data_IF_517574942603
#
_entry.id   IF_517574942603
#
_cell.length_a   1.000
_cell.length_b   1.000
_cell.length_c   1.000
_cell.angle_alpha   90.00
_cell.angle_beta   90.00
_cell.angle_gamma   90.00
#
_symmetry.space_group_name_H-M   'P 1'
#
loop_
_entity.id
_entity.type
_entity.pdbx_description
1 polymer ?
#
# COMPACT_ATOMS: atom_id res chain seq x y z
N UNK A 1 27.42 -16.13 -11.76
CA UNK A 1 28.08 -15.25 -12.64
C UNK A 1 27.04 -14.23 -13.54
N UNK A 2 27.48 -13.22 -13.21
CA UNK A 2 26.96 -11.64 -13.58
C UNK A 2 27.47 -11.84 -15.67
N UNK A 3 26.30 -11.85 -16.22
CA UNK A 3 25.86 -11.58 -17.56
C UNK A 3 25.86 -10.45 -17.81
N UNK A 4 26.17 -9.64 -18.32
CA UNK A 4 25.82 -8.21 -18.63
C UNK A 4 24.87 -7.89 -19.96
N UNK A 5 23.82 -8.65 -19.93
CA UNK A 5 23.29 -7.73 -20.99
C UNK A 5 22.57 -6.17 -20.66
N UNK A 6 22.89 -5.79 -22.35
CA UNK A 6 22.39 -4.15 -22.65
C UNK A 6 21.19 -3.56 -22.58
N UNK A 7 21.03 -3.72 -21.70
CA UNK A 7 19.66 -2.95 -21.27
C UNK A 7 19.51 -2.78 -19.33
N UNK A 8 19.31 -1.84 -19.49
CA UNK A 8 19.34 -1.02 -17.91
C UNK A 8 18.02 -1.99 -17.09
N UNK A 9 17.78 -2.80 -17.30
CA UNK A 9 16.93 -3.87 -16.33
C UNK A 9 17.83 -4.61 -15.31
N UNK A 10 17.52 -4.41 -14.11
CA UNK A 10 17.84 -5.07 -13.11
C UNK A 10 17.03 -6.68 -13.39
N UNK A 11 17.26 -7.23 -13.94
CA UNK A 11 16.92 -8.61 -13.73
C UNK A 11 17.27 -9.29 -12.30
N UNK A 12 16.25 -9.59 -11.93
CA UNK A 12 16.89 -10.54 -10.61
C UNK A 12 15.73 -11.52 -11.09
N UNK A 13 17.45 -12.41 -11.42
CA UNK A 13 16.92 -14.06 -11.71
C UNK A 13 16.77 -14.55 -10.23
N UNK A 14 15.33 -14.68 -9.82
CA UNK A 14 14.74 -15.96 -8.45
C UNK A 14 14.76 -17.00 -9.20
N UNK A 15 15.38 -17.93 -8.75
CA UNK A 15 14.95 -19.55 -9.20
C UNK A 15 13.74 -19.61 -8.87
N UNK A 16 13.11 -20.63 -9.46
CA UNK A 16 11.60 -20.70 -10.09
C UNK A 16 11.17 -21.57 -8.07
N UNK A 17 12.18 -22.15 -7.69
CA UNK A 17 11.74 -22.95 -5.92
C UNK A 17 11.50 -21.83 -5.17
N UNK A 18 11.38 -20.17 -5.16
CA UNK A 18 11.60 -19.55 -4.45
C UNK A 18 10.32 -19.08 -4.10
N UNK A 19 8.94 -19.42 -4.67
CA UNK A 19 8.38 -18.34 -4.73
C UNK A 19 6.67 -18.92 -4.24
N UNK A 20 5.74 -18.41 -3.69
CA UNK A 20 4.42 -19.11 -3.19
C UNK A 20 3.60 -18.14 -3.80
N UNK A 21 2.10 -18.73 -3.71
CA UNK A 21 1.02 -17.54 -3.52
C UNK A 21 0.82 -16.60 -2.59
N UNK A 22 0.73 -15.82 -3.28
CA UNK A 22 -0.05 -14.84 -1.84
C UNK A 22 -1.61 -14.70 -1.49
N UNK A 23 -1.95 -15.46 -0.51
CA UNK A 23 -3.25 -15.53 -0.25
C UNK A 23 -4.56 -14.24 0.89
N UNK A 24 -3.39 -13.48 1.30
CA UNK A 24 -3.61 -12.60 1.66
C UNK A 24 -3.90 -11.28 1.42
N UNK A 25 -4.11 -11.14 0.19
CA UNK A 25 -4.86 -10.08 -0.14
C UNK A 25 -6.30 -9.78 -0.63
N UNK A 26 -5.99 -9.00 0.04
CA UNK A 26 -7.62 -7.75 0.56
C UNK A 26 -8.64 -7.31 -0.61
N UNK A 27 -7.95 -6.83 -1.44
CA UNK A 27 -8.26 -6.39 -2.46
C UNK A 27 -7.46 -6.38 -3.97
N UNK A 28 -8.48 -6.11 -4.87
CA UNK A 28 -7.72 -6.12 -6.23
C UNK A 28 -8.16 -7.48 -6.98
N UNK A 29 -7.45 -7.41 -7.99
CA UNK A 29 -7.62 -8.78 -8.59
C UNK A 29 -6.26 -9.43 -9.40
N UNK A 30 -6.08 -10.40 -9.79
CA UNK A 30 -4.87 -11.05 -10.06
C UNK A 30 -4.04 -11.72 -8.74
N UNK A 31 -3.31 -13.25 -9.81
CA UNK A 31 -2.40 -13.54 -8.65
C UNK A 31 -1.48 -13.25 -8.37
N UNK A 32 -1.21 -13.00 -6.96
CA UNK A 32 0.14 -12.15 -6.85
C UNK A 32 1.00 -13.59 -5.54
N UNK A 33 2.03 -13.37 -6.03
CA UNK A 33 2.90 -14.28 -5.49
C UNK A 33 4.09 -13.39 -4.85
N UNK A 34 4.66 -14.29 -3.61
CA UNK A 34 5.72 -13.67 -2.96
C UNK A 34 6.72 -14.31 -2.84
N UNK A 35 7.78 -13.95 -2.87
CA UNK A 35 9.56 -14.63 -2.25
C UNK A 35 9.05 -15.70 -1.24
N UNK A 36 9.87 -16.67 -0.95
CA UNK A 36 9.92 -17.78 0.09
C UNK A 36 10.18 -16.94 1.82
N UNK A 37 11.15 -15.62 1.77
CA UNK A 37 11.31 -14.55 2.92
C UNK A 37 9.67 -13.59 2.91
N UNK A 38 8.94 -13.61 1.97
CA UNK A 38 7.93 -12.87 2.38
C UNK A 38 7.76 -12.06 2.26
N UNK A 39 9.78 -11.15 1.88
CA UNK A 39 9.88 -9.61 1.79
C UNK A 39 9.33 -9.17 0.50
N UNK A 40 9.31 -9.35 -0.52
CA UNK A 40 8.94 -9.28 -1.80
C UNK A 40 7.70 -9.62 -2.46
N UNK A 41 6.67 -8.85 -3.07
CA UNK A 41 5.37 -9.61 -3.48
C UNK A 41 5.70 -9.16 -5.35
N UNK A 42 5.18 -10.21 -5.94
CA UNK A 42 5.35 -10.09 -7.50
C UNK A 42 3.49 -10.07 -8.03
N UNK A 43 3.85 -9.04 -8.60
CA UNK A 43 2.20 -8.60 -9.06
C UNK A 43 2.56 -9.02 -10.68
N UNK A 44 1.68 -9.64 -11.30
CA UNK A 44 1.39 -9.94 -12.91
C UNK A 44 2.03 -8.61 -13.23
N UNK A 45 2.70 -8.50 -14.78
CA UNK A 45 3.11 -7.03 -15.11
C UNK A 45 1.88 -6.34 -16.22
N UNK A 46 1.82 -5.38 -15.55
CA UNK A 46 0.74 -4.38 -16.60
C UNK A 46 1.53 -3.13 -17.03
N UNK A 47 1.76 -3.10 -18.15
CA UNK A 47 2.80 -2.13 -18.58
C UNK A 47 2.64 -0.79 -18.17
N UNK A 48 1.43 -0.56 -17.78
CA UNK A 48 1.26 1.28 -17.29
C UNK A 48 1.74 0.94 -15.74
N UNK A 49 1.46 0.18 -15.15
CA UNK A 49 1.80 0.10 -13.74
C UNK A 49 3.28 -0.01 -13.70
N UNK A 50 3.87 -0.98 -14.24
CA UNK A 50 5.23 -0.62 -14.39
C UNK A 50 5.81 0.59 -15.06
N UNK A 51 5.65 1.41 -16.23
CA UNK A 51 6.33 2.76 -16.61
C UNK A 51 5.92 3.49 -15.15
N UNK A 52 4.85 3.50 -14.37
CA UNK A 52 4.52 4.67 -13.37
C UNK A 52 5.47 4.00 -12.40
N UNK A 53 5.46 2.96 -11.67
CA UNK A 53 6.68 2.41 -10.77
C UNK A 53 8.01 3.07 -11.00
N UNK A 54 8.52 2.80 -12.49
CA UNK A 54 9.88 3.24 -12.90
C UNK A 54 9.86 4.59 -12.64
N UNK A 55 8.89 5.47 -13.51
CA UNK A 55 9.06 6.87 -12.76
C UNK A 55 8.63 7.26 -11.50
N UNK A 56 7.83 6.55 -10.83
CA UNK A 56 7.58 7.18 -9.44
C UNK A 56 8.65 7.01 -8.15
N UNK A 57 9.82 5.70 -8.76
CA UNK A 57 10.46 5.18 -7.95
C UNK A 57 12.11 6.23 -7.99
N UNK A 58 11.86 6.59 -9.59
CA UNK A 58 12.83 8.07 -9.42
C UNK A 58 12.60 9.20 -9.31
N UNK A 59 11.61 9.56 -8.59
CA UNK A 59 10.75 11.06 -7.95
C UNK A 59 11.39 11.29 -6.65
N UNK A 60 11.92 12.42 -6.56
CA UNK A 60 12.12 12.58 -5.25
C UNK A 60 11.47 12.79 -3.82
N UNK A 61 10.12 13.31 -4.43
CA UNK A 61 9.23 13.32 -3.11
C UNK A 61 8.56 11.61 -2.70
N UNK A 62 7.93 11.23 -4.44
CA UNK A 62 6.34 10.28 -4.20
C UNK A 62 7.50 9.02 -3.81
N UNK A 63 8.36 8.73 -4.42
CA UNK A 63 9.23 7.17 -3.74
C UNK A 63 9.05 6.82 -2.66
N UNK A 64 8.73 7.59 -1.38
CA UNK A 64 8.60 7.60 -0.25
C UNK A 64 7.30 6.70 -0.17
N UNK A 65 6.22 7.55 -0.87
CA UNK A 65 4.68 7.04 -0.51
C UNK A 65 4.46 5.77 -1.55
N UNK A 66 5.20 5.26 -2.09
CA UNK A 66 4.59 3.92 -3.12
C UNK A 66 5.66 2.37 -2.52
N UNK A 67 5.26 1.44 -2.73
CA UNK A 67 5.91 0.34 -2.48
C UNK A 67 6.98 0.37 -2.89
N UNK A 68 8.73 0.14 -2.08
CA UNK A 68 9.88 0.04 -2.79
C UNK A 68 9.53 -1.01 -3.97
N UNK A 69 9.97 -0.64 -5.64
CA UNK A 69 10.17 -1.02 -6.89
C UNK A 69 11.20 -1.52 -7.05
N UNK A 70 11.24 -3.38 -7.28
CA UNK A 70 12.57 -3.59 -7.07
C UNK A 70 13.24 -4.02 -8.65
N UNK A 71 12.29 -3.83 -9.30
CA UNK A 71 12.06 -4.13 -10.99
C UNK A 71 11.71 -5.49 -11.56
N UNK A 72 11.40 -6.04 -12.39
CA UNK A 72 11.18 -6.88 -13.06
C UNK A 72 11.51 -8.21 -12.90
N UNK A 73 10.54 -9.51 -13.30
CA UNK A 73 10.70 -10.76 -12.92
C UNK A 73 10.07 -11.76 -14.10
N UNK A 74 11.07 -12.14 -14.92
CA UNK A 74 10.07 -13.74 -15.88
C UNK A 74 9.94 -14.83 -14.87
N UNK A 75 9.30 -15.27 -14.55
CA UNK A 75 9.38 -16.71 -14.17
C UNK A 75 8.87 -17.61 -16.01
N UNK A 76 9.41 -18.76 -15.78
CA UNK A 76 9.33 -19.41 -16.79
C UNK A 76 8.87 -20.67 -16.27
N UNK A 77 7.58 -21.75 -17.55
CA UNK A 77 7.20 -22.84 -16.49
C UNK A 77 8.22 -23.55 -16.67
N UNK A 78 8.81 -24.27 -15.43
CA UNK A 78 9.61 -25.17 -15.19
C UNK A 78 8.96 -26.45 -15.01
N UNK A 79 9.13 -27.83 -16.53
CA UNK A 79 8.43 -28.96 -16.92
C UNK A 79 8.89 -29.93 -15.45
N UNK A 80 10.26 -29.22 -14.95
CA UNK A 80 10.48 -30.42 -14.00
C UNK A 80 9.88 -31.00 -12.61
N UNK A 81 9.10 -29.57 -12.11
CA UNK A 81 8.89 -29.38 -10.95
C UNK A 81 7.24 -29.81 -10.73
N UNK A 82 7.09 -30.71 -9.62
CA UNK A 82 5.59 -31.25 -9.77
C UNK A 82 4.61 -29.88 -9.13
N UNK A 83 5.43 -28.76 -8.34
CA UNK A 83 4.29 -27.73 -7.80
C UNK A 83 4.29 -26.54 -9.09
N UNK A 84 3.39 -26.88 -9.85
CA UNK A 84 2.86 -25.63 -11.36
C UNK A 84 2.42 -24.71 -10.46
N UNK A 85 2.84 -23.65 -9.93
CA UNK A 85 2.39 -22.17 -9.57
C UNK A 85 1.98 -21.66 -10.31
N UNK A 86 2.13 -21.65 -11.81
CA UNK A 86 2.07 -20.67 -12.94
C UNK A 86 1.55 -21.97 -13.90
N UNK A 87 0.23 -21.68 -14.74
CA UNK A 87 0.02 -22.63 -15.66
C UNK A 87 0.82 -21.96 -17.11
N UNK A 88 1.19 -20.86 -16.98
CA UNK A 88 2.11 -20.08 -18.44
C UNK A 88 2.96 -19.14 -17.92
N UNK A 89 3.81 -18.93 -18.57
CA UNK A 89 5.27 -17.78 -18.53
C UNK A 89 4.49 -16.83 -18.20
N UNK A 90 4.95 -16.56 -17.06
CA UNK A 90 4.50 -14.75 -16.41
C UNK A 90 5.58 -14.05 -16.48
N UNK A 91 5.35 -12.55 -16.92
CA UNK A 91 6.21 -11.48 -16.37
C UNK A 91 5.23 -10.76 -15.37
N UNK A 92 6.12 -9.89 -14.26
CA UNK A 92 5.78 -9.81 -12.99
C UNK A 92 6.17 -8.35 -12.86
N UNK A 93 5.74 -7.31 -11.98
CA UNK A 93 6.52 -6.31 -11.06
C UNK A 93 7.26 -6.87 -9.89
N UNK A 94 7.94 -6.36 -9.21
CA UNK A 94 8.45 -6.98 -7.92
C UNK A 94 8.58 -5.80 -7.08
N UNK A 95 7.54 -5.58 -5.66
CA UNK A 95 7.35 -4.63 -4.92
C UNK A 95 7.85 -5.25 -4.04
N UNK A 96 7.91 -3.83 -3.00
CA UNK A 96 7.60 -4.30 -1.55
C UNK A 96 6.85 -4.88 -0.76
N UNK A 97 6.50 -6.16 0.18
CA UNK A 97 6.08 -6.47 0.69
C UNK A 97 5.19 -5.79 2.44
N UNK A 98 4.12 -5.04 1.97
CA UNK A 98 4.33 -3.78 3.18
C UNK A 98 3.54 -4.57 4.16
N UNK A 99 3.29 -5.66 4.53
CA UNK A 99 2.67 -6.23 5.75
C UNK A 99 4.32 -7.00 5.91
N UNK A 100 5.33 -7.06 5.40
CA UNK A 100 5.95 -7.67 6.08
C UNK A 100 7.03 -7.26 7.70
N UNK A 101 7.40 -7.84 8.34
CA UNK A 101 8.08 -7.59 9.82
C UNK A 101 6.93 -6.70 10.91
N UNK A 102 5.21 -6.58 10.37
CA UNK A 102 4.27 -6.63 11.00
C UNK A 102 4.14 -7.98 12.09
N UNK A 103 3.86 -8.19 13.62
CA UNK A 103 3.63 -8.90 14.20
C UNK A 103 1.64 -9.32 13.66
N UNK A 104 1.10 -8.45 14.34
CA UNK A 104 -0.12 -8.36 14.29
C UNK A 104 -1.07 -6.94 13.56
N UNK A 105 -0.93 -7.12 12.47
CA UNK A 105 -1.47 -6.14 11.37
C UNK A 105 -2.42 -6.13 11.05
N UNK A 106 -3.10 -4.59 11.25
CA UNK A 106 -4.63 -4.38 10.86
C UNK A 106 -3.97 -3.73 9.44
N UNK A 107 -4.67 -4.16 8.43
CA UNK A 107 -4.61 -3.64 6.80
C UNK A 107 -6.25 -2.88 6.56
N UNK A 108 -6.04 -2.11 5.71
CA UNK A 108 -6.70 -0.83 5.11
C UNK A 108 -6.97 -0.79 3.92
N UNK A 109 -7.36 -1.33 2.82
CA UNK A 109 -7.36 -0.87 1.18
C UNK A 109 -8.20 0.43 1.06
N UNK A 110 -8.03 1.29 0.58
CA UNK A 110 -8.70 3.10 0.03
C UNK A 110 -8.69 3.14 -0.67
N UNK A 111 -9.26 2.84 -1.85
CA UNK A 111 -9.63 3.55 -3.26
C UNK A 111 -9.44 5.16 -3.53
N UNK A 112 -8.70 6.00 -3.82
CA UNK A 112 -9.07 7.83 -3.52
C UNK A 112 -9.32 7.97 -5.18
N UNK A 113 -10.03 9.00 -4.71
CA UNK A 113 -10.66 9.80 -6.45
C UNK A 113 -12.01 10.07 -6.48
N UNK A 114 -12.67 10.89 -6.79
CA UNK A 114 -14.19 10.83 -7.61
C UNK A 114 -14.42 9.74 -8.58
N UNK A 115 -13.69 10.07 -9.11
CA UNK A 115 -13.62 8.98 -10.80
C UNK A 115 -13.28 7.56 -10.87
N UNK A 116 -13.93 6.93 -11.02
CA UNK A 116 -13.39 4.94 -11.43
C UNK A 116 -13.45 4.90 -12.76
N UNK A 117 -13.70 5.72 -14.01
CA UNK A 117 -13.40 5.55 -15.17
C UNK A 117 -11.80 5.88 -15.62
N UNK A 118 -10.83 4.70 -16.34
CA UNK A 118 -9.62 5.77 -17.07
C UNK A 118 -9.86 6.04 -18.23
N UNK A 119 -9.04 6.91 -18.17
CA UNK A 119 -9.50 8.21 -19.46
C UNK A 119 -9.93 7.94 -20.81
N UNK A 120 -9.34 5.81 -20.68
CA UNK A 120 -9.36 5.45 -22.33
C UNK A 120 -10.62 4.59 -22.18
N UNK A 121 -12.04 5.05 -21.02
CA UNK A 121 -13.08 4.10 -20.98
C UNK A 121 -13.79 4.10 -22.18
N UNK A 122 -14.25 3.40 -22.73
CA UNK A 122 -15.52 3.47 -23.62
C UNK A 122 -16.65 4.12 -22.99
N UNK A 123 -17.43 5.19 -23.82
CA UNK A 123 -18.86 5.43 -22.80
C UNK A 123 -19.72 4.79 -22.31
N UNK A 124 -19.73 3.64 -22.26
CA UNK A 124 -20.09 2.71 -21.79
C UNK A 124 -19.98 1.90 -20.27
N UNK A 125 -18.69 2.02 -20.73
CA UNK A 125 -17.41 1.39 -19.28
C UNK A 125 -17.77 2.61 -18.38
N UNK A 126 -17.52 3.75 -18.87
CA UNK A 126 -17.64 4.85 -18.08
C UNK A 126 -19.04 5.24 -17.53
N UNK A 127 -20.20 4.99 -18.49
CA UNK A 127 -21.75 5.13 -17.65
C UNK A 127 -22.10 3.40 -16.40
N UNK A 128 -21.63 2.62 -17.09
CA UNK A 128 -21.56 1.84 -16.24
C UNK A 128 -20.90 2.09 -14.71
N UNK A 129 -19.36 2.83 -14.46
CA UNK A 129 -18.52 2.95 -13.79
C UNK A 129 -19.37 4.30 -12.69
N UNK A 130 -19.83 5.18 -13.29
CA UNK A 130 -20.30 6.58 -12.64
C UNK A 130 -21.70 5.52 -12.43
N UNK A 131 -22.26 5.04 -12.86
CA UNK A 131 -23.89 4.42 -11.92
C UNK A 131 -23.23 3.62 -10.50
N UNK A 132 -22.41 2.84 -10.46
CA UNK A 132 -21.83 2.42 -9.48
C UNK A 132 -21.45 3.38 -8.31
N UNK A 133 -20.58 4.56 -8.86
CA UNK A 133 -19.56 5.34 -8.08
C UNK A 133 -20.75 6.50 -7.31
N UNK A 134 -22.18 6.24 -8.06
CA UNK A 134 -23.00 7.51 -7.53
C UNK A 134 -24.27 6.97 -6.56
N UNK A 135 -24.01 5.64 -6.04
CA UNK A 135 -24.62 4.81 -4.72
C UNK A 135 -23.54 4.40 -3.61
N UNK A 136 -22.12 5.34 -4.15
CA UNK A 136 -21.12 4.46 -2.96
C UNK A 136 -20.39 5.81 -2.89
N UNK A 137 -19.90 5.91 -1.05
CA UNK A 137 -18.75 7.01 -0.99
C UNK A 137 -18.24 7.55 -2.08
N UNK A 138 -17.75 7.01 -2.82
CA UNK A 138 -17.00 7.58 -4.20
C UNK A 138 -17.42 8.96 -4.62
N UNK A 139 -18.39 9.46 -5.05
CA UNK A 139 -19.04 10.40 -5.29
C UNK A 139 -18.81 11.92 -4.65
N UNK A 140 -18.86 11.60 -2.94
CA UNK A 140 -19.46 12.51 -1.95
C UNK A 140 -18.81 12.31 -1.52
N UNK A 141 -17.66 11.60 -1.13
CA UNK A 141 -16.04 11.86 -0.24
C UNK A 141 -14.99 11.54 -1.04
N UNK A 142 -15.07 11.11 -2.49
CA UNK A 142 -14.13 11.20 -3.59
C UNK A 142 -12.98 9.93 -2.60
N UNK A 143 -13.66 9.22 -1.87
CA UNK A 143 -12.85 7.78 -1.51
C UNK A 143 -13.44 6.38 -1.31
N UNK A 144 -13.37 4.64 -1.43
CA UNK A 144 -13.93 3.71 -1.00
C UNK A 144 -13.04 2.88 -0.03
N UNK A 145 -13.59 2.82 1.23
CA UNK A 145 -12.41 1.51 1.32
C UNK A 145 -13.56 0.18 0.59
N UNK A 146 -11.93 -0.40 0.25
CA UNK A 146 -12.41 -2.05 -0.25
C UNK A 146 -12.37 -2.86 0.57
N UNK A 147 -11.66 -2.99 1.40
CA UNK A 147 -11.35 -4.26 2.49
C UNK A 147 -11.06 -4.10 3.51
N UNK A 148 -11.13 -4.71 4.60
CA UNK A 148 -9.56 -4.81 5.60
C UNK A 148 -9.61 -5.99 6.29
N UNK A 149 -8.55 -6.31 6.84
CA UNK A 149 -7.96 -7.50 7.75
C UNK A 149 -7.35 -6.89 9.12
N UNK A 150 -7.75 -7.77 9.70
CA UNK A 150 -7.55 -7.80 11.49
C UNK A 150 -7.54 -8.83 12.07
N UNK A 151 -6.42 -8.99 13.29
CA UNK A 151 -5.89 -10.05 13.58
C UNK A 151 -7.07 -10.97 14.52
N UNK A 152 -7.31 -12.07 14.32
CA UNK A 152 -8.63 -12.78 15.12
C UNK A 152 -10.15 -12.92 14.29
N UNK A 153 -9.66 -11.52 13.50
CA UNK A 153 -11.28 -11.46 12.88
C UNK A 153 -11.22 -11.68 11.38
N UNK A 154 -12.21 -12.46 10.87
CA UNK A 154 -12.86 -12.33 9.30
C UNK A 154 -11.98 -11.41 8.45
N UNK A 155 -11.40 -11.17 7.12
CA UNK A 155 -11.17 -10.52 6.45
C UNK A 155 -12.24 -10.38 5.62
N UNK A 156 -12.42 -8.67 5.76
CA UNK A 156 -13.86 -8.19 4.78
C UNK A 156 -12.98 -7.54 4.06
N UNK A 157 -13.95 -8.39 2.73
CA UNK A 157 -14.22 -7.66 1.39
C UNK A 157 -14.97 -7.48 0.60
N UNK A 158 -15.07 -6.93 -0.53
CA UNK A 158 -15.81 -6.23 -1.34
C UNK A 158 -17.50 -5.94 -1.48
N UNK A 159 -17.68 -7.56 -1.21
CA UNK A 159 -18.93 -7.84 -0.96
C UNK A 159 -19.65 -7.13 0.47
N UNK A 160 -18.86 -6.84 1.34
CA UNK A 160 -18.79 -6.10 2.54
C UNK A 160 -18.97 -4.22 2.43
N UNK A 161 -17.77 -4.04 1.99
CA UNK A 161 -17.48 -2.83 1.22
C UNK A 161 -18.61 -1.94 0.41
N UNK A 162 -19.23 -2.96 -0.59
CA UNK A 162 -20.40 -2.23 -1.32
C UNK A 162 -21.29 -2.43 -0.65
N UNK A 163 -21.59 -2.57 0.62
CA UNK A 163 -22.50 -2.11 1.32
C UNK A 163 -22.48 -0.38 2.14
N UNK A 164 -21.00 -0.09 2.03
CA UNK A 164 -20.84 0.92 2.94
C UNK A 164 -21.23 2.35 2.70
N UNK A 165 -21.62 3.11 3.34
CA UNK A 165 -22.56 4.68 2.62
C UNK A 165 -21.75 5.63 3.88
N UNK A 166 -21.74 6.92 3.24
CA UNK A 166 -21.21 8.30 3.34
C UNK A 166 -21.64 8.09 5.07
N UNK A 167 -22.89 7.69 5.49
CA UNK A 167 -23.41 7.72 6.66
C UNK A 167 -22.68 6.79 7.13
N UNK A 168 -22.38 5.46 7.03
CA UNK A 168 -21.74 4.34 7.71
C UNK A 168 -20.39 4.13 7.82
N UNK A 169 -19.53 4.81 7.32
CA UNK A 169 -17.96 4.70 6.62
C UNK A 169 -17.22 4.80 7.53
N UNK A 170 -17.65 5.85 8.57
CA UNK A 170 -17.05 6.33 10.31
C UNK A 170 -17.86 4.94 10.79
N UNK A 171 -18.52 4.63 10.59
CA UNK A 171 -18.70 4.22 12.02
C UNK A 171 -18.64 2.36 12.14
N UNK A 172 -18.64 2.25 10.96
CA UNK A 172 -18.50 1.02 9.89
C UNK A 172 -17.57 -0.22 9.87
N UNK A 173 -16.29 1.28 9.39
CA UNK A 173 -15.11 0.82 8.29
C UNK A 173 -13.92 1.27 9.31
N UNK A 174 -14.03 2.97 9.88
CA UNK A 174 -12.76 3.54 10.30
C UNK A 174 -12.54 3.01 11.40
N UNK A 175 -13.64 3.55 11.91
CA UNK A 175 -13.68 3.41 13.79
C UNK A 175 -13.21 1.74 13.77
N UNK A 176 -13.42 0.91 13.11
CA UNK A 176 -13.61 -0.54 13.61
C UNK A 176 -12.31 -1.17 13.53
N UNK A 177 -12.11 -0.02 12.18
CA UNK A 177 -10.36 -0.67 11.74
C UNK A 177 -9.12 -0.18 13.29
N UNK A 178 -9.13 0.88 13.56
CA UNK A 178 -8.49 1.75 14.65
C UNK A 178 -8.53 0.91 16.35
N UNK A 179 -10.02 0.37 15.95
CA UNK A 179 -10.09 0.13 17.32
C UNK A 179 -10.72 -1.70 17.13
N UNK A 180 -10.06 -2.60 16.51
CA UNK A 180 -9.81 -3.90 16.05
C UNK A 180 -10.35 -5.02 17.32
N UNK A 181 -9.85 -4.78 18.76
CA UNK A 181 -10.51 -5.46 20.01
C UNK A 181 -10.37 -4.42 20.86
N UNK A 182 -10.94 -4.17 21.80
CA UNK A 182 -11.03 -3.09 23.07
C UNK A 182 -10.47 -3.20 23.99
N UNK A 183 -9.04 -5.15 23.75
CA UNK A 183 -8.11 -4.92 24.72
C UNK A 183 -6.56 -4.66 24.01
N UNK A 184 -7.35 -4.73 22.33
CA UNK A 184 -5.82 -4.85 21.45
C UNK A 184 -5.04 -3.46 21.31
N UNK A 185 -5.61 -2.21 21.46
CA UNK A 185 -5.06 -1.16 21.27
C UNK A 185 -5.28 0.08 22.45
N UNK A 186 -4.66 0.39 23.22
CA UNK A 186 -5.08 1.77 24.02
C UNK A 186 -5.35 2.83 23.24
N UNK A 187 -6.32 3.80 24.21
CA UNK A 187 -6.48 4.75 23.53
C UNK A 187 -5.69 5.86 23.20
N UNK A 188 -4.79 6.00 23.71
CA UNK A 188 -3.34 6.45 23.49
C UNK A 188 -2.99 6.25 22.04
N UNK A 189 -2.46 5.14 22.22
CA UNK A 189 -2.26 4.65 21.10
C UNK A 189 -2.89 4.47 20.05
N UNK A 190 -4.08 4.17 19.93
CA UNK A 190 -5.08 4.47 18.93
C UNK A 190 -4.57 6.13 18.29
N UNK A 191 -4.70 6.86 19.43
CA UNK A 191 -5.10 7.92 18.88
C UNK A 191 -3.99 8.98 18.49
N UNK A 192 -2.62 8.00 18.85
CA UNK A 192 -1.13 7.92 17.94
C UNK A 192 -1.22 7.65 17.02
N UNK A 193 -1.72 6.48 16.46
CA UNK A 193 -1.67 5.77 14.91
C UNK A 193 -2.60 6.92 14.37
N UNK A 194 -3.83 7.02 14.76
CA UNK A 194 -4.67 8.17 13.64
C UNK A 194 -4.05 9.32 13.37
N UNK A 195 -3.70 10.11 14.25
CA UNK A 195 -2.47 11.45 13.85
C UNK A 195 -1.64 11.27 13.21
N UNK A 196 -0.60 10.09 12.91
CA UNK A 196 0.38 9.43 12.31
C UNK A 196 -0.19 9.29 10.52
N UNK A 197 -1.10 8.51 10.77
CA UNK A 197 -1.73 8.47 9.28
C UNK A 197 -2.22 9.60 8.32
N UNK A 198 -2.58 10.85 10.12
CA UNK A 198 -3.09 12.43 9.26
C UNK A 198 -1.95 12.68 8.62
N UNK A 199 -0.91 12.82 9.35
CA UNK A 199 0.40 13.43 9.13
C UNK A 199 0.74 12.91 7.49
N UNK A 200 1.02 11.56 7.50
CA UNK A 200 1.55 10.78 6.46
C UNK A 200 0.45 11.11 5.20
N UNK A 201 -0.64 11.43 5.18
CA UNK A 201 -1.62 11.50 4.17
C UNK A 201 -1.67 13.10 4.25
N UNK A 202 -1.07 13.80 4.54
CA UNK A 202 -0.95 15.52 4.71
C UNK A 202 0.20 15.76 3.68
N UNK A 203 1.49 14.87 4.11
CA UNK A 203 2.58 15.22 3.50
C UNK A 203 2.76 14.38 1.78
N UNK A 204 1.71 13.17 1.91
CA UNK A 204 1.42 12.41 0.34
C UNK A 204 0.65 13.49 -0.33
N UNK A 205 -0.07 13.82 0.29
CA UNK A 205 -1.18 15.21 -0.57
C UNK A 205 -0.92 16.36 -0.82
N UNK A 206 0.25 16.60 -0.28
CA UNK A 206 1.01 18.07 -0.69
C UNK A 206 2.55 17.62 -2.00
N UNK A 207 2.99 16.31 -2.03
CA UNK A 207 3.84 15.63 -3.06
C UNK A 207 2.86 15.91 -4.26
N UNK A 208 1.30 14.79 -3.95
CA UNK A 208 0.25 14.39 -5.26
C UNK A 208 0.10 16.36 -5.93
N UNK A 209 -0.19 17.39 -4.67
CA UNK A 209 -0.71 18.57 -5.43
C UNK A 209 0.55 19.31 -6.36
N UNK A 210 1.98 19.05 -5.97
CA UNK A 210 3.10 19.00 -6.68
C UNK A 210 3.12 17.81 -7.91
N UNK A 211 3.20 16.78 -8.17
CA UNK A 211 3.38 15.35 -9.09
C UNK A 211 1.88 15.98 -10.30
N UNK A 212 2.28 16.10 -10.81
CA UNK A 212 1.28 16.67 -11.70
C UNK A 212 0.92 15.03 -12.72
N UNK A 213 0.12 14.51 -11.96
CA UNK A 213 0.20 12.72 -11.88
C UNK A 213 -1.53 12.49 -12.64
N UNK A 214 -2.17 11.48 -13.34
CA UNK A 214 -3.59 11.44 -12.71
C UNK A 214 -3.91 10.23 -12.07
N UNK A 215 -4.40 9.86 -11.37
CA UNK A 215 -4.79 8.67 -10.31
C UNK A 215 -5.52 7.86 -10.70
N UNK A 216 -6.00 6.81 -11.41
CA UNK A 216 -7.44 6.62 -11.23
C UNK A 216 -7.55 5.05 -10.57
N UNK A 217 -8.14 4.77 -9.80
CA UNK A 217 -8.68 3.72 -9.11
C UNK A 217 -7.41 3.14 -8.12
N UNK A 218 -6.48 4.00 -7.70
CA UNK A 218 -5.46 3.88 -7.21
C UNK A 218 -5.70 3.94 -5.76
N UNK A 219 -5.44 3.01 -4.48
CA UNK A 219 -5.74 2.98 -3.56
C UNK A 219 -4.29 3.96 -2.20
N UNK A 220 -4.95 3.80 -0.94
CA UNK A 220 -4.14 3.95 -0.18
C UNK A 220 -3.90 2.84 0.38
N UNK A 221 -2.79 2.16 0.95
CA UNK A 221 -3.24 0.90 1.60
C UNK A 221 -2.39 1.30 3.42
N UNK A 222 -2.71 0.85 4.04
CA UNK A 222 -2.64 1.03 5.34
C UNK A 222 -2.47 0.18 5.98
N UNK A 223 -1.19 0.11 6.85
CA UNK A 223 -1.00 -1.42 7.80
C UNK A 223 -0.57 -0.15 8.93
N UNK A 224 -0.77 -1.17 10.21
CA UNK A 224 -0.50 -0.83 11.38
C UNK A 224 -0.22 -1.72 12.54
N UNK A 225 0.75 -1.96 13.03
CA UNK A 225 0.61 -3.27 13.93
C UNK A 225 0.10 -2.45 15.75
N UNK A 226 -0.74 -3.85 15.85
CA UNK A 226 -1.56 -4.19 16.98
C UNK A 226 -0.60 -4.52 18.11
N UNK A 227 0.09 -5.08 18.04
CA UNK A 227 1.44 -6.04 18.59
C UNK A 227 1.79 -4.73 20.08
N UNK A 228 1.36 -5.37 21.38
CA UNK A 228 1.73 -4.68 22.65
C UNK A 228 3.20 -4.55 22.46
N UNK A 229 3.68 -5.46 22.55
CA UNK A 229 5.01 -5.70 22.74
C UNK A 229 5.86 -4.72 21.77
N UNK A 230 5.86 -4.44 20.29
CA UNK A 230 6.24 -3.80 19.63
C UNK A 230 6.17 -2.15 19.30
N UNK A 231 4.72 -1.48 20.42
CA UNK A 231 4.42 -0.43 21.01
C UNK A 231 5.44 0.16 22.08
N UNK A 232 5.24 -0.85 23.17
CA UNK A 232 6.31 -0.74 23.89
C UNK A 232 8.34 -0.34 23.67
N UNK A 233 8.20 -1.27 22.70
CA UNK A 233 9.80 -0.87 22.48
C UNK A 233 9.60 0.06 21.70
N UNK A 234 8.65 0.72 20.84
CA UNK A 234 9.06 1.89 20.20
C UNK A 234 8.72 2.72 21.14
N UNK A 235 8.41 3.04 22.26
CA UNK A 235 7.88 3.87 23.59
C UNK A 235 9.21 4.19 24.04
N UNK A 236 10.19 2.59 24.34
CA UNK A 236 11.45 2.94 24.80
C UNK A 236 12.65 3.09 24.29
N UNK A 237 12.70 3.51 22.59
CA UNK A 237 13.45 3.90 21.82
C UNK A 237 13.35 4.99 21.28
N UNK A 238 12.23 5.93 21.45
CA UNK A 238 11.51 6.99 21.58
C UNK A 238 12.03 7.79 22.71
N UNK A 239 12.27 7.30 23.89
CA UNK A 239 12.81 8.27 25.12
C UNK A 239 14.19 8.79 25.39
N UNK A 240 14.69 9.64 24.95
CA UNK A 240 15.93 10.43 24.86
C UNK A 240 16.91 10.06 26.13
N UNK A 241 17.69 9.49 25.77
CA UNK A 241 18.26 8.86 26.66
C UNK A 241 19.31 9.99 27.48
N UNK A 242 18.88 10.50 28.67
CA UNK A 242 19.79 11.33 29.47
C UNK A 242 21.03 10.43 29.76
N UNK A 243 21.74 10.97 29.09
CA UNK A 243 23.58 11.37 29.45
C UNK A 243 24.22 9.85 30.23
N UNK A 244 25.40 10.05 28.95
CA UNK A 244 26.44 8.43 29.51
C UNK A 244 27.32 8.42 28.74
N UNK A 245 28.67 8.67 28.74
CA UNK A 245 29.72 8.62 28.01
C UNK A 245 29.88 7.67 26.80
N UNK A 246 30.52 8.71 25.56
CA UNK A 246 31.38 8.30 24.98
C UNK A 246 32.60 6.88 25.36
N UNK A 247 32.55 5.81 24.16
CA UNK A 247 33.45 5.29 23.92
C UNK A 247 33.33 4.95 22.54
N UNK A 248 34.48 5.65 21.69
CA UNK A 248 34.59 4.66 20.20
C UNK A 248 35.10 3.49 20.09
N UNK A 249 34.19 1.96 19.80
CA UNK A 249 34.71 1.10 19.16
C UNK A 249 34.03 1.15 17.31
N UNK A 250 35.13 0.59 16.59
CA UNK A 250 34.66 0.37 15.10
C UNK A 250 34.37 -1.13 14.68
N UNK A 251 34.11 -1.04 13.74
CA UNK A 251 33.58 -2.49 12.87
C UNK A 251 32.50 -3.07 13.07
N UNK A 252 31.10 -2.99 12.45
CA UNK A 252 30.49 -4.34 11.75
C UNK A 252 30.05 -3.80 10.62
N UNK A 253 30.40 -4.74 9.78
CA UNK A 253 29.86 -4.84 8.41
C UNK A 253 27.98 -4.60 8.36
N UNK A 254 27.85 -3.80 7.96
CA UNK A 254 26.26 -3.66 7.72
C UNK A 254 25.42 -4.40 6.51
N UNK A 255 24.71 -5.73 7.09
CA UNK A 255 23.79 -5.75 6.31
C UNK A 255 22.99 -4.78 6.82
N UNK A 256 22.58 -4.31 5.80
CA UNK A 256 21.35 -3.06 5.90
C UNK A 256 19.98 -3.94 6.16
N UNK A 257 19.94 -3.91 7.48
CA UNK A 257 18.46 -3.94 8.45
C UNK A 257 17.64 -3.34 7.23
N UNK A 258 15.97 -3.42 6.87
CA UNK A 258 15.17 -2.40 6.78
C UNK A 258 15.12 -1.41 7.42
N UNK A 259 15.70 -0.49 6.89
CA UNK A 259 15.19 1.15 7.39
C UNK A 259 13.83 1.13 8.53
N UNK A 260 13.02 0.18 8.34
CA UNK A 260 11.84 0.54 9.24
C UNK A 260 11.34 -0.99 9.92
N UNK A 261 12.09 -1.87 10.19
CA UNK A 261 11.43 -2.77 10.87
C UNK A 261 11.05 -2.27 12.31
N UNK A 262 10.83 -1.99 13.02
CA UNK A 262 10.56 -0.67 14.03
C UNK A 262 9.38 -0.42 13.67
N UNK A 263 9.02 -0.04 12.28
CA UNK A 263 7.71 0.77 11.96
C UNK A 263 6.88 0.53 12.64
N UNK A 264 5.72 0.96 13.29
CA UNK A 264 4.65 0.54 13.78
C UNK A 264 3.43 0.99 13.14
N UNK A 265 3.54 1.37 11.97
CA UNK A 265 2.51 1.61 10.69
C UNK A 265 2.96 2.06 9.70
N UNK A 266 2.72 1.73 8.28
CA UNK A 266 3.27 2.70 6.73
C UNK A 266 1.90 2.42 6.46
N UNK A 267 1.74 3.66 4.94
CA UNK A 267 1.02 4.29 4.50
C UNK A 267 1.70 4.54 3.05
N UNK A 268 1.20 3.57 1.98
CA UNK A 268 1.76 3.33 0.33
C UNK A 268 0.42 3.48 -0.37
N UNK A 269 0.68 4.28 -1.09
CA UNK A 269 -0.16 4.41 -2.36
C UNK A 269 -0.24 3.56 -3.58
N UNK A 270 -0.72 2.71 -3.88
CA UNK A 270 -0.52 0.90 -5.01
C UNK A 270 -1.82 1.38 -5.78
N UNK A 271 -1.60 0.47 -6.52
CA UNK A 271 -2.25 -0.05 -7.18
C UNK A 271 -2.66 1.02 -9.23
N UNK A 272 -1.59 0.84 -9.68
CA UNK A 272 -1.06 2.04 -10.61
C UNK A 272 -1.70 1.94 -11.76
N UNK A 273 -2.10 0.70 -12.05
CA UNK A 273 -2.18 0.16 -13.72
C UNK A 273 -3.05 0.97 -15.11
N UNK A 274 -4.21 2.40 -13.98
CA UNK A 274 -4.97 3.24 -14.62
C UNK A 274 -4.11 4.81 -14.06
N UNK A 275 -2.96 4.78 -13.72
CA UNK A 275 -2.03 5.94 -13.76
C UNK A 275 -1.60 6.78 -14.69
N UNK A 276 -1.43 7.89 -14.77
CA UNK A 276 -0.91 8.55 -15.52
C UNK A 276 0.32 9.82 -15.56
N UNK A 277 1.29 9.78 -15.98
CA UNK A 277 2.14 11.28 -15.69
C UNK A 277 1.92 12.22 -17.13
N UNK A 278 1.44 13.29 -16.54
CA UNK A 278 0.43 14.26 -16.79
C UNK A 278 1.00 15.26 -17.35
N UNK A 279 1.95 16.22 -17.60
CA UNK A 279 2.79 16.88 -17.09
C UNK A 279 2.10 18.25 -18.10
N UNK A 280 2.18 19.36 -17.13
CA UNK A 280 1.56 20.83 -17.59
C UNK A 280 0.07 20.79 -17.64
N UNK A 281 -0.49 19.60 -16.99
CA UNK A 281 -2.45 19.85 -16.57
C UNK A 281 -2.20 19.90 -15.25
N UNK A 282 -1.40 20.39 -14.38
CA UNK A 282 -1.43 21.10 -12.77
C UNK A 282 -1.89 19.87 -11.89
N UNK A 283 -2.18 19.35 -11.06
CA UNK A 283 -2.92 19.06 -9.91
C UNK A 283 -4.12 18.05 -10.00
N UNK A 284 -3.68 16.68 -9.70
CA UNK A 284 -5.57 16.00 -9.93
C UNK A 284 -6.19 16.37 -8.50
N UNK A 285 -6.74 17.63 -8.83
CA UNK A 285 -7.73 17.92 -8.02
C UNK A 285 -9.39 17.00 -7.23
N UNK A 286 -9.70 15.95 -7.54
CA UNK A 286 -10.69 15.20 -7.39
C UNK A 286 -9.76 13.94 -6.67
N UNK A 287 -8.20 13.80 -6.74
CA UNK A 287 -8.08 12.99 -6.01
C UNK A 287 -7.50 13.65 -4.93
N UNK A 288 -6.87 15.11 -4.92
CA UNK A 288 -6.52 15.51 -3.81
C UNK A 288 -8.12 15.55 -2.86
N UNK A 289 -9.09 16.12 -3.29
CA UNK A 289 -10.54 15.94 -2.70
C UNK A 289 -10.67 15.31 -2.03
N UNK A 290 -10.23 13.60 -2.46
CA UNK A 290 -10.52 12.42 -1.86
C UNK A 290 -9.62 12.46 -0.47
N UNK A 291 -8.33 12.61 -0.93
CA UNK A 291 -7.57 12.86 0.34
C UNK A 291 -8.10 14.19 1.39
N UNK A 292 -8.28 14.95 0.97
CA UNK A 292 -8.85 16.15 2.42
C UNK A 292 -9.76 15.55 2.92
N UNK A 293 -11.00 14.66 2.04
CA UNK A 293 -11.89 14.08 3.08
C UNK A 293 -11.64 13.46 3.77
N UNK A 294 -10.29 12.15 3.67
CA UNK A 294 -9.82 11.09 4.44
C UNK A 294 -9.04 11.67 5.60
N UNK A 295 -8.79 12.64 5.27
CA UNK A 295 -8.00 13.49 6.83
C UNK A 295 -9.20 13.80 7.30
N UNK A 296 -10.23 14.41 7.36
CA UNK A 296 -11.37 15.02 7.61
C UNK A 296 -12.21 14.15 8.47
N UNK A 297 -12.42 12.69 7.75
CA UNK A 297 -12.69 11.43 8.88
C UNK A 297 -12.20 10.87 9.68
N UNK A 298 -10.81 11.36 9.42
CA UNK A 298 -9.97 10.47 10.59
C UNK A 298 -9.63 11.61 11.53
N UNK A 299 -9.95 12.97 11.19
CA UNK A 299 -9.79 14.03 12.47
C UNK A 299 -11.17 13.89 13.37
N UNK A 300 -11.98 13.06 12.64
CA UNK A 300 -14.00 12.57 13.33
C UNK A 300 -13.71 11.58 14.69
N UNK A 301 -12.80 10.43 14.31
CA UNK A 301 -12.04 9.64 15.21
C UNK A 301 -11.15 10.32 16.49
N UNK A 302 -11.25 11.38 16.58
CA UNK A 302 -10.01 12.17 17.47
C UNK A 302 -11.27 12.72 18.19
N UNK A 303 -12.26 13.15 17.94
CA UNK A 303 -13.57 14.14 18.95
C UNK A 303 -14.22 12.91 19.83
#
# INVERSE_FOLDING_TARGET
>A
MVGKDTENHVSILLKAGNVKLFYDQIAGHGQILHAEDSKMLFKPLAEREHSFYEEASNHPLLKSFIPQFYGTLKLNRDASSSNEILEEPGSFICLENLVCGFENPCIMDIKIGTRTHDIDATPEKTARMEAKAKQRTTCRLGLTVLGMSRPGMPALKIDWADKLTTESVVSEALAPFFAPAESAVSPEYRRFIINQFIAEIKEYRDVIRSSETRMFSSSLLFVYDTSKSRYAAFLQKSVPEKSGMISCDDNSDSDQEPENADALLDMKAIDFAHSHWVPGQGPDEQYLFGLDNLIRLLQQLLE
#
